data_IF_754467784177
#
_entry.id   IF_754467784177
#
_cell.length_a   1.000
_cell.length_b   1.000
_cell.length_c   1.000
_cell.angle_alpha   90.00
_cell.angle_beta   90.00
_cell.angle_gamma   90.00
#
_symmetry.space_group_name_H-M   'P 1'
#
loop_
_entity.id
_entity.type
_entity.pdbx_description
1 polymer ?
#
# COMPACT_ATOMS: atom_id res chain seq x y z
N UNK A 1 20.59 -41.79 12.88
CA UNK A 1 20.46 -40.99 13.75
C UNK A 1 21.45 -39.59 14.07
N UNK A 2 22.51 -39.84 12.98
CA UNK A 2 23.15 -38.55 12.95
C UNK A 2 22.19 -37.51 11.78
N UNK A 3 21.69 -38.12 10.90
CA UNK A 3 20.80 -37.41 9.47
C UNK A 3 19.61 -36.86 10.02
N UNK A 4 18.81 -37.32 11.38
CA UNK A 4 17.43 -36.98 11.57
C UNK A 4 17.75 -36.34 12.68
N UNK A 5 18.89 -36.22 13.88
CA UNK A 5 19.42 -34.99 14.35
C UNK A 5 19.68 -34.13 13.22
N UNK A 6 20.76 -33.57 12.34
CA UNK A 6 20.60 -32.69 11.31
C UNK A 6 19.25 -32.11 11.00
N UNK A 7 18.30 -32.98 10.65
CA UNK A 7 17.34 -32.68 10.33
C UNK A 7 15.80 -32.26 11.35
N UNK A 8 16.29 -32.33 12.40
CA UNK A 8 14.99 -32.41 13.80
C UNK A 8 16.23 -30.77 13.74
N UNK A 9 17.42 -30.33 13.79
CA UNK A 9 18.06 -28.96 14.19
C UNK A 9 17.68 -28.30 13.30
N UNK A 10 17.72 -28.55 11.82
CA UNK A 10 17.40 -27.63 10.50
C UNK A 10 15.71 -27.27 10.68
N UNK A 11 14.73 -28.53 11.01
CA UNK A 11 13.61 -27.96 11.17
C UNK A 11 13.24 -27.08 12.43
N UNK A 12 13.77 -26.71 13.33
CA UNK A 12 13.71 -26.63 14.68
C UNK A 12 14.53 -25.50 14.48
N UNK A 13 15.29 -24.81 13.78
CA UNK A 13 15.63 -23.61 13.34
C UNK A 13 15.11 -22.82 13.03
N UNK A 14 14.72 -23.31 11.52
CA UNK A 14 13.62 -22.81 10.63
C UNK A 14 12.40 -22.41 11.23
N UNK A 15 11.51 -23.50 12.60
CA UNK A 15 10.55 -22.91 13.54
C UNK A 15 11.13 -21.55 14.29
N UNK A 16 12.20 -21.30 14.64
CA UNK A 16 12.61 -20.65 15.35
C UNK A 16 12.83 -19.35 14.87
N UNK A 17 13.51 -18.93 13.77
CA UNK A 17 13.21 -18.10 12.99
C UNK A 17 12.03 -17.56 11.95
N UNK A 18 11.08 -18.39 11.77
CA UNK A 18 10.11 -18.57 10.92
C UNK A 18 9.07 -16.92 11.44
N UNK A 19 9.17 -16.93 13.01
CA UNK A 19 8.14 -15.70 13.64
C UNK A 19 8.96 -14.51 12.45
N UNK A 20 10.67 -14.16 12.63
CA UNK A 20 10.97 -13.37 12.39
C UNK A 20 10.77 -12.71 11.06
N UNK A 21 11.13 -14.20 9.67
CA UNK A 21 11.12 -14.05 8.58
C UNK A 21 9.76 -13.40 8.34
N UNK A 22 8.84 -13.94 8.79
CA UNK A 22 7.12 -13.36 8.44
C UNK A 22 6.84 -11.87 8.94
N UNK A 23 7.46 -11.82 9.76
CA UNK A 23 7.71 -9.99 10.34
C UNK A 23 8.15 -9.07 9.95
N UNK A 24 9.38 -10.00 9.11
CA UNK A 24 9.89 -8.81 8.15
C UNK A 24 9.18 -8.61 6.24
N UNK A 25 8.68 -9.63 6.22
CA UNK A 25 7.80 -9.63 4.97
C UNK A 25 6.74 -8.88 5.18
N UNK A 26 6.16 -8.63 6.52
CA UNK A 26 4.67 -8.12 7.08
C UNK A 26 5.60 -6.48 6.83
N UNK A 27 6.60 -6.20 7.48
CA UNK A 27 6.66 -4.20 7.56
C UNK A 27 7.50 -4.40 5.78
N UNK A 28 8.14 -4.90 5.33
CA UNK A 28 8.20 -4.90 3.79
C UNK A 28 7.09 -4.56 2.58
N UNK A 29 5.97 -5.51 3.05
CA UNK A 29 4.80 -5.22 2.34
C UNK A 29 3.77 -4.35 2.60
N UNK A 30 3.75 -3.50 3.60
CA UNK A 30 3.63 -2.05 3.92
C UNK A 30 4.36 -1.25 3.25
N UNK A 31 5.87 -1.71 3.49
CA UNK A 31 6.61 -0.22 3.02
C UNK A 31 6.14 -0.13 1.33
N UNK A 32 6.79 -1.35 0.89
CA UNK A 32 5.95 -1.62 -0.53
C UNK A 32 4.20 -0.55 -1.32
N UNK A 33 3.30 -0.76 -0.33
CA UNK A 33 2.06 -0.07 -0.33
C UNK A 33 2.10 1.40 -0.23
N UNK A 34 2.73 1.78 0.85
CA UNK A 34 3.25 2.80 1.11
C UNK A 34 3.79 3.80 -0.13
N UNK A 35 4.58 3.07 -0.67
CA UNK A 35 5.64 3.74 -1.37
C UNK A 35 4.75 3.62 -2.91
N UNK A 36 3.81 2.43 -2.73
CA UNK A 36 2.71 3.36 -4.06
C UNK A 36 1.72 3.86 -3.85
N UNK A 37 1.65 4.07 -3.19
CA UNK A 37 0.65 5.65 -2.92
C UNK A 37 1.06 6.17 -2.66
N UNK A 38 2.22 6.97 -2.77
CA UNK A 38 2.86 7.88 -2.79
C UNK A 38 3.63 8.40 -4.64
N UNK A 39 3.96 7.60 -4.65
CA UNK A 39 4.06 7.50 -6.38
C UNK A 39 2.76 7.77 -7.05
N UNK A 40 1.81 7.02 -6.80
CA UNK A 40 0.73 7.18 -7.26
C UNK A 40 -0.12 8.94 -7.06
N UNK A 41 0.33 9.11 -6.06
CA UNK A 41 -0.59 10.44 -5.47
C UNK A 41 0.64 11.75 -6.72
N UNK A 42 1.78 11.31 -6.66
CA UNK A 42 2.94 12.19 -6.79
C UNK A 42 2.41 12.21 -9.03
N UNK A 43 2.19 10.83 -9.43
CA UNK A 43 1.79 10.60 -10.92
C UNK A 43 0.45 11.58 -11.14
N UNK A 44 -0.28 10.96 -10.49
CA UNK A 44 -1.99 12.43 -10.34
C UNK A 44 -1.57 13.57 -10.31
N UNK A 45 -0.71 13.96 -9.34
CA UNK A 45 -0.68 15.02 -9.35
C UNK A 45 0.10 16.14 -10.14
N UNK A 46 0.87 15.33 -11.07
CA UNK A 46 2.13 15.64 -12.15
C UNK A 46 1.03 15.90 -13.35
N UNK A 47 0.20 14.85 -13.67
CA UNK A 47 -0.65 14.79 -14.70
C UNK A 47 -1.72 15.83 -14.34
N UNK A 48 -2.39 15.92 -13.54
CA UNK A 48 -3.39 17.10 -12.86
C UNK A 48 -2.72 18.44 -13.32
N UNK A 49 -1.53 18.94 -12.80
CA UNK A 49 -0.39 20.18 -13.26
C UNK A 49 -0.61 20.06 -14.96
N UNK A 50 0.22 19.12 -16.10
CA UNK A 50 0.58 19.09 -16.65
C UNK A 50 -1.26 19.51 -18.00
N UNK A 51 -2.28 18.92 -17.52
CA UNK A 51 -3.43 18.96 -17.94
C UNK A 51 -4.00 20.30 -17.89
N UNK A 52 -3.86 20.47 -16.99
CA UNK A 52 -4.06 21.97 -16.63
C UNK A 52 -3.61 23.25 -17.34
N UNK A 53 -2.06 22.81 -17.38
CA UNK A 53 -1.43 24.13 -18.02
C UNK A 53 -1.52 23.98 -19.25
N UNK A 54 -1.86 22.52 -19.87
CA UNK A 54 -2.28 22.39 -21.15
C UNK A 54 -3.59 23.46 -21.65
N UNK A 55 -4.59 23.00 -20.73
CA UNK A 55 -6.00 23.79 -21.06
C UNK A 55 -5.89 24.84 -21.00
N UNK A 56 -5.42 25.63 -20.05
CA UNK A 56 -4.88 26.84 -19.50
C UNK A 56 -4.30 27.39 -21.24
N UNK A 57 -2.83 27.12 -21.86
CA UNK A 57 -2.73 27.67 -23.19
C UNK A 57 -3.04 27.50 -24.20
N UNK A 58 -4.25 26.42 -24.25
CA UNK A 58 -5.67 26.63 -25.57
C UNK A 58 -6.75 27.70 -25.11
N UNK A 59 -6.54 28.44 -24.19
CA UNK A 59 -8.13 29.44 -23.95
C UNK A 59 -6.97 30.33 -24.80
N UNK A 60 -8.40 31.15 -25.82
CA UNK A 60 -8.19 31.92 -26.89
C UNK A 60 -9.29 33.30 -27.21
N UNK A 61 -10.26 32.36 -26.54
CA UNK A 61 -11.77 33.26 -26.25
C UNK A 61 -12.65 33.03 -25.09
N UNK A 62 -13.72 33.65 -25.26
CA UNK A 62 -14.31 33.07 -23.89
C UNK A 62 -15.42 31.92 -24.23
N UNK A 63 -15.24 31.24 -24.86
CA UNK A 63 -15.81 29.62 -25.66
C UNK A 63 -14.56 28.93 -24.72
N UNK A 64 -13.55 29.00 -25.08
CA UNK A 64 -12.19 28.28 -24.44
C UNK A 64 -12.05 28.47 -23.08
N UNK A 65 -12.23 29.61 -22.12
CA UNK A 65 -12.30 29.96 -21.07
C UNK A 65 -13.59 29.39 -20.19
N UNK A 66 -14.86 28.96 -20.59
CA UNK A 66 -15.72 28.37 -20.40
C UNK A 66 -15.43 27.05 -20.51
N UNK A 67 -15.38 26.28 -21.35
CA UNK A 67 -14.39 24.96 -21.71
C UNK A 67 -13.70 24.47 -20.74
N UNK A 68 -12.31 25.39 -20.19
CA UNK A 68 -11.64 25.32 -19.27
C UNK A 68 -12.17 25.43 -17.85
N UNK A 69 -13.20 25.94 -17.63
CA UNK A 69 -14.10 26.01 -16.51
C UNK A 69 -14.99 24.48 -16.25
N UNK A 70 -15.23 24.49 -17.51
CA UNK A 70 -15.92 22.83 -16.96
C UNK A 70 -15.14 21.84 -16.77
N UNK A 71 -14.03 22.05 -17.40
CA UNK A 71 -12.66 20.49 -16.99
C UNK A 71 -12.28 20.52 -15.54
N UNK A 72 -12.26 21.85 -14.87
CA UNK A 72 -12.25 21.95 -13.55
C UNK A 72 -12.88 21.29 -12.87
N UNK A 73 -13.95 21.00 -12.58
CA UNK A 73 -15.02 20.53 -12.64
C UNK A 73 -14.86 18.90 -12.68
N UNK A 74 -14.51 18.83 -13.68
CA UNK A 74 -13.80 17.27 -13.90
C UNK A 74 -12.80 17.14 -13.23
N UNK A 75 -11.43 17.56 -12.82
CA UNK A 75 -10.39 17.87 -12.28
C UNK A 75 -10.59 17.66 -10.74
N UNK A 76 -11.71 17.73 -10.06
CA UNK A 76 -11.97 17.98 -9.08
C UNK A 76 -12.68 16.58 -8.74
N UNK A 77 -13.43 16.07 -9.36
CA UNK A 77 -13.86 15.22 -9.40
C UNK A 77 -12.87 13.77 -9.31
N UNK A 78 -12.10 13.80 -10.66
CA UNK A 78 -10.97 12.98 -10.38
C UNK A 78 -10.37 13.22 -9.14
N UNK A 79 -9.82 13.86 -8.20
CA UNK A 79 -9.12 13.86 -7.23
C UNK A 79 -9.85 13.69 -6.44
N UNK A 80 -11.21 13.60 -6.13
CA UNK A 80 -11.79 13.22 -4.86
C UNK A 80 -11.85 11.88 -5.20
N UNK A 81 -12.28 10.89 -5.77
CA UNK A 81 -12.50 9.88 -6.20
C UNK A 81 -10.86 8.65 -6.58
N UNK A 82 -9.86 9.46 -6.44
CA UNK A 82 -8.69 9.27 -5.84
C UNK A 82 -8.46 8.91 -5.03
N UNK A 83 -9.01 10.46 -4.00
CA UNK A 83 -8.79 10.20 -2.70
C UNK A 83 -9.50 9.38 -1.45
N UNK A 84 -10.59 8.89 -2.53
CA UNK A 84 -11.51 7.48 -1.85
C UNK A 84 -11.10 6.72 -2.20
N UNK A 85 -10.07 6.01 -3.26
CA UNK A 85 -9.83 5.22 -3.38
C UNK A 85 -8.44 4.48 -2.65
N UNK A 86 -7.70 5.91 -2.74
CA UNK A 86 -6.36 5.64 -1.77
C UNK A 86 -6.73 5.70 -0.22
N UNK A 87 -8.14 6.04 0.53
CA UNK A 87 -8.17 5.84 1.85
C UNK A 87 -8.92 4.26 1.72
N UNK A 88 -9.36 3.70 0.93
CA UNK A 88 -9.87 2.27 1.11
C UNK A 88 -8.71 1.25 0.81
N UNK A 89 -7.35 1.94 -0.13
CA UNK A 89 -6.53 1.25 0.15
C UNK A 89 -5.65 1.08 1.48
N UNK A 90 -5.89 2.07 1.80
CA UNK A 90 -5.17 2.75 3.83
C UNK A 90 -6.13 1.72 4.05
N UNK A 91 -7.71 1.92 4.73
CA UNK A 91 -7.91 0.93 5.45
C UNK A 91 -7.62 -0.19 4.97
N UNK A 92 -7.83 -0.84 3.47
CA UNK A 92 -7.06 -2.44 3.70
C UNK A 92 -6.38 -2.61 3.98
N UNK A 93 -5.26 -2.03 4.00
CA UNK A 93 -3.71 -2.07 4.34
C UNK A 93 -3.57 -2.12 6.12
N UNK A 94 -4.73 -1.34 6.32
CA UNK A 94 -4.24 -1.21 8.42
C UNK A 94 -4.79 -2.28 8.47
N UNK A 95 -6.00 -2.74 7.98
CA UNK A 95 -6.90 -4.44 8.33
C UNK A 95 -6.34 -5.45 8.17
N UNK A 96 -5.37 -5.93 6.96
CA UNK A 96 -4.50 -7.05 6.77
C UNK A 96 -2.86 -6.76 7.49
N UNK A 97 -3.29 -5.82 7.95
CA UNK A 97 -1.41 -5.41 8.84
C UNK A 97 -2.08 -6.05 10.49
N UNK A 98 -3.34 -5.33 10.72
CA UNK A 98 -4.14 -5.87 12.00
C UNK A 98 -3.90 -7.66 11.61
N UNK A 99 -4.76 -8.01 11.25
CA UNK A 99 -4.80 -9.40 10.87
C UNK A 99 -3.98 -10.27 10.96
N UNK A 100 -2.59 -9.87 10.25
CA UNK A 100 -1.24 -10.44 9.95
C UNK A 100 -0.79 -10.23 11.84
N UNK A 101 -1.13 -9.65 12.13
CA UNK A 101 -0.14 -8.91 13.37
C UNK A 101 -1.16 -9.96 14.59
N UNK A 102 -2.26 -9.88 14.43
CA UNK A 102 -2.91 -10.93 15.31
C UNK A 102 -2.94 -12.36 15.02
N UNK A 103 -2.29 -12.61 14.07
CA UNK A 103 -2.39 -14.29 13.63
C UNK A 103 -0.41 -14.42 13.66
N UNK A 104 0.43 -13.64 13.82
CA UNK A 104 1.88 -13.59 14.19
C UNK A 104 1.68 -14.07 15.83
N UNK A 105 0.78 -13.16 16.59
CA UNK A 105 0.71 -13.22 17.88
C UNK A 105 -0.04 -14.52 18.12
N UNK A 106 -0.96 -14.83 18.00
CA UNK A 106 -1.65 -15.90 18.32
C UNK A 106 -0.72 -17.55 17.62
N UNK A 107 -0.02 -17.41 16.54
CA UNK A 107 1.07 -18.40 16.00
C UNK A 107 2.05 -18.97 17.55
N UNK A 108 3.24 -17.48 17.57
CA UNK A 108 3.71 -17.31 18.76
C UNK A 108 2.99 -17.64 20.18
N UNK A 109 2.21 -17.14 20.50
CA UNK A 109 1.48 -17.66 21.82
C UNK A 109 1.35 -19.48 21.97
N UNK A 110 1.03 -20.12 20.97
CA UNK A 110 1.06 -21.36 20.78
C UNK A 110 2.49 -22.18 20.65
N UNK A 111 3.47 -21.48 20.55
CA UNK A 111 5.00 -21.69 21.09
C UNK A 111 5.38 -21.18 22.15
N UNK A 112 4.87 -20.17 22.70
CA UNK A 112 5.42 -20.15 23.78
C UNK A 112 3.91 -20.17 25.56
N UNK A 113 2.97 -21.35 25.16
CA UNK A 113 2.40 -22.14 26.35
C UNK A 113 3.49 -23.50 26.47
N UNK A 114 3.78 -23.06 27.72
CA UNK A 114 4.72 -24.48 28.41
C UNK A 114 3.35 -25.52 28.83
N UNK A 115 3.68 -26.91 28.26
CA UNK A 115 2.73 -28.08 28.83
C UNK A 115 2.87 -28.32 30.30
#
# INVERSE_FOLDING_TARGET
MYTEFFKTFSDQTEKNFEPYIKFNKLVTKNVEVLTELQLNAIRTYSELGLAQMKAASEIKDVTSLTAFNSQQLGVLNKLSQQMMDDSKKLQNIAKEFKDDVEKLASENLKTVTPA
#
